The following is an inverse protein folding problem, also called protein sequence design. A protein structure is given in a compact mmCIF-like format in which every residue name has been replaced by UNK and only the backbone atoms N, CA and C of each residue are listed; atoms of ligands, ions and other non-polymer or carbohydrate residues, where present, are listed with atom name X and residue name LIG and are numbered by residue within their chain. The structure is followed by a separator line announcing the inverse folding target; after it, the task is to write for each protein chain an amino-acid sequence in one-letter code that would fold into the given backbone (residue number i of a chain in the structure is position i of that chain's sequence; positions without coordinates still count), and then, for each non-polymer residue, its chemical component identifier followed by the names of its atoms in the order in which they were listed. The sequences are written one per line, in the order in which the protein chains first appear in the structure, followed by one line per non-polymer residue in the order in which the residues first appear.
data_IF_466144001534
#
_entry.id   IF_466144001534
#
_cell.length_a   1.000
_cell.length_b   1.000
_cell.length_c   1.000
_cell.angle_alpha   90.00
_cell.angle_beta   90.00
_cell.angle_gamma   90.00
#
_symmetry.space_group_name_H-M   'P 1'
#
loop_
_entity.id
_entity.type
_entity.pdbx_description
1 polymer ?
#
# COMPACT_ATOMS: atom_id res chain seq x y z
N UNK A 1 49.53 -26.91 6.16
CA UNK A 1 49.93 -25.87 4.73
C UNK A 1 48.72 -26.61 4.59
N UNK A 2 47.72 -24.99 4.40
CA UNK A 2 46.40 -24.61 4.18
C UNK A 2 45.41 -25.74 4.31
N UNK A 3 44.09 -25.25 4.62
CA UNK A 3 43.68 -23.93 4.88
C UNK A 3 42.04 -23.85 6.18
N UNK A 4 42.02 -22.95 6.80
CA UNK A 4 40.89 -22.78 7.69
C UNK A 4 39.72 -22.47 6.54
N UNK A 5 38.75 -22.74 6.68
CA UNK A 5 37.33 -22.41 5.85
C UNK A 5 36.75 -21.11 7.14
N UNK A 6 36.86 -20.02 6.83
CA UNK A 6 36.31 -18.63 7.37
C UNK A 6 35.14 -19.08 7.98
N UNK A 7 34.49 -18.73 8.98
CA UNK A 7 33.14 -18.68 9.77
C UNK A 7 31.89 -18.27 9.39
N UNK A 8 31.17 -19.19 8.46
CA UNK A 8 29.67 -18.33 7.53
C UNK A 8 28.80 -17.58 8.46
N UNK A 9 28.82 -16.62 9.32
CA UNK A 9 27.07 -16.13 8.92
C UNK A 9 26.18 -16.81 10.11
N UNK A 10 26.13 -16.31 11.33
CA UNK A 10 25.11 -16.94 12.12
C UNK A 10 24.45 -15.80 13.27
N UNK A 11 25.09 -14.25 12.85
CA UNK A 11 24.22 -13.23 13.12
C UNK A 11 23.05 -12.71 12.77
N UNK A 12 22.72 -12.59 11.37
CA UNK A 12 21.59 -12.03 10.36
C UNK A 12 20.53 -12.57 10.88
N UNK A 13 20.50 -13.87 11.27
CA UNK A 13 19.14 -14.72 11.13
C UNK A 13 18.71 -14.50 12.70
N UNK A 14 19.38 -13.66 13.68
CA UNK A 14 18.47 -13.46 15.24
C UNK A 14 17.71 -12.29 14.85
N UNK A 15 18.99 -10.77 14.77
CA UNK A 15 18.36 -9.85 14.22
C UNK A 15 16.66 -9.38 13.11
N UNK A 16 17.05 -10.34 11.92
CA UNK A 16 16.14 -10.13 10.73
C UNK A 16 15.15 -10.54 11.20
N UNK A 17 14.99 -11.67 12.53
CA UNK A 17 13.99 -12.61 12.62
C UNK A 17 13.32 -11.54 13.68
N UNK A 18 13.78 -11.57 14.58
CA UNK A 18 13.18 -10.55 15.80
C UNK A 18 12.64 -8.93 15.14
N UNK A 19 13.08 -8.33 13.89
CA UNK A 19 12.19 -7.19 13.31
C UNK A 19 10.87 -7.83 12.33
N UNK A 20 11.95 -8.82 11.39
CA UNK A 20 10.23 -9.58 10.99
C UNK A 20 9.27 -9.64 11.18
N UNK A 21 9.44 -10.27 12.69
CA UNK A 21 8.14 -10.87 13.23
C UNK A 21 8.02 -9.55 13.94
N UNK A 22 8.57 -8.55 14.65
CA UNK A 22 7.55 -7.19 15.24
C UNK A 22 6.71 -6.40 14.17
N UNK A 23 7.38 -6.53 13.12
CA UNK A 23 6.55 -5.64 11.76
C UNK A 23 5.61 -6.66 11.18
N UNK A 24 5.46 -7.72 11.10
CA UNK A 24 4.60 -8.73 10.77
C UNK A 24 3.39 -8.72 11.86
N UNK A 25 3.63 -8.75 13.31
CA UNK A 25 2.98 -8.42 14.15
C UNK A 25 2.38 -7.14 14.60
N UNK A 26 3.03 -6.29 14.24
CA UNK A 26 2.20 -5.11 13.79
C UNK A 26 1.65 -4.50 13.01
N UNK A 27 1.06 -5.08 12.01
CA UNK A 27 0.73 -5.02 10.70
C UNK A 27 -0.53 -5.78 11.24
N UNK A 28 -0.61 -7.16 11.93
CA UNK A 28 -1.69 -7.91 12.44
C UNK A 28 -2.86 -7.01 13.52
N UNK A 29 -1.80 -6.33 14.65
CA UNK A 29 -2.47 -6.17 15.93
C UNK A 29 -3.04 -4.55 15.71
N UNK A 30 -2.48 -3.78 14.86
CA UNK A 30 -2.92 -2.15 14.52
C UNK A 30 -4.04 -1.57 13.39
N UNK A 31 -4.19 -2.37 12.86
CA UNK A 31 -5.02 -2.74 11.42
C UNK A 31 -3.95 -1.74 10.73
N UNK A 32 -2.92 -2.33 10.71
CA UNK A 32 -1.83 -1.98 9.91
C UNK A 32 -2.29 -2.53 8.51
N UNK A 33 -1.74 -1.55 7.36
CA UNK A 33 -1.44 -1.98 6.26
C UNK A 33 -0.37 -2.01 5.78
N UNK A 34 0.83 -1.53 6.79
CA UNK A 34 1.99 -1.17 6.26
C UNK A 34 2.73 -1.34 7.65
N UNK A 35 3.59 -2.26 8.08
CA UNK A 35 4.73 -1.30 9.27
C UNK A 35 6.47 -2.05 8.63
N UNK A 36 6.77 -1.38 9.49
CA UNK A 36 8.75 -1.34 9.34
C UNK A 36 9.25 -0.84 10.09
N UNK A 37 10.44 -1.64 10.66
CA UNK A 37 11.33 -1.11 11.97
C UNK A 37 12.54 -0.71 11.13
N UNK A 38 12.81 1.07 11.41
CA UNK A 38 14.04 1.98 11.33
C UNK A 38 15.00 1.44 12.53
N UNK A 39 16.38 0.92 11.69
CA UNK A 39 17.25 0.70 13.08
C UNK A 39 18.54 1.60 12.37
N UNK A 40 19.30 2.49 13.82
CA UNK A 40 20.07 3.07 13.45
C UNK A 40 21.41 2.35 12.26
N UNK A 41 21.71 2.65 11.72
CA UNK A 41 23.06 2.67 10.79
C UNK A 41 24.34 2.53 11.64
N UNK A 42 25.65 1.64 11.04
CA UNK A 42 26.77 1.93 11.72
C UNK A 42 27.12 3.42 11.45
N UNK A 43 27.05 3.71 9.72
CA UNK A 43 27.48 5.12 9.98
C UNK A 43 27.06 6.29 10.80
N UNK A 44 27.16 7.19 10.66
CA UNK A 44 27.18 8.56 11.78
C UNK A 44 25.81 9.06 10.99
N UNK A 45 24.40 9.80 11.91
CA UNK A 45 23.50 10.13 11.92
C UNK A 45 22.55 10.03 10.38
N UNK A 46 22.58 7.92 10.69
CA UNK A 46 21.07 7.47 10.12
C UNK A 46 20.93 6.42 10.20
N UNK A 47 19.07 6.26 9.73
CA UNK A 47 18.35 5.40 10.59
C UNK A 47 18.08 4.95 8.93
N UNK A 48 18.11 3.56 8.92
CA UNK A 48 17.80 2.80 8.11
C UNK A 48 16.59 1.88 8.14
N UNK A 49 15.49 1.55 6.73
CA UNK A 49 14.58 0.51 7.04
C UNK A 49 15.08 -0.69 7.18
N UNK A 50 15.05 -1.19 7.99
CA UNK A 50 15.84 -2.73 8.30
C UNK A 50 14.05 -4.18 8.00
N UNK A 51 13.41 -3.70 7.79
CA UNK A 51 12.28 -4.56 7.46
C UNK A 51 11.28 -3.46 7.10
N UNK A 52 10.24 -4.00 5.77
CA UNK A 52 9.51 -3.06 5.51
C UNK A 52 8.28 -4.59 5.23
N UNK A 53 7.02 -4.72 5.70
CA UNK A 53 5.89 -5.10 5.90
C UNK A 53 4.52 -5.03 4.98
N UNK A 54 4.14 -5.24 4.19
CA UNK A 54 3.09 -5.30 3.27
C UNK A 54 2.54 -4.56 1.97
N UNK A 55 3.93 -3.82 1.62
CA UNK A 55 4.38 -3.48 0.45
C UNK A 55 5.49 -3.92 -0.03
N UNK A 56 5.17 -3.93 -1.67
CA UNK A 56 6.42 -3.63 -2.55
C UNK A 56 7.55 -2.96 -1.91
N UNK A 57 8.68 -3.40 -1.69
CA UNK A 57 9.71 -2.18 -1.14
C UNK A 57 9.97 -1.59 -2.02
N UNK A 58 10.01 -1.37 -3.75
CA UNK A 58 10.80 -0.13 -4.57
C UNK A 58 9.87 1.02 -3.98
N UNK A 59 8.23 0.69 -3.68
CA UNK A 59 7.24 2.15 -3.66
C UNK A 59 7.79 2.86 -2.23
N UNK A 60 8.58 2.09 -1.27
CA UNK A 60 9.25 3.04 0.04
C UNK A 60 10.69 3.53 -0.52
N UNK A 61 11.20 3.16 -1.44
CA UNK A 61 12.80 3.07 -1.77
C UNK A 61 13.40 5.16 -1.54
N UNK A 62 12.02 5.80 -1.63
CA UNK A 62 13.16 7.35 -1.19
C UNK A 62 12.73 7.33 0.29
N UNK A 63 12.67 6.21 1.05
CA UNK A 63 12.50 6.74 2.66
C UNK A 63 13.23 5.51 3.12
N UNK A 64 14.08 4.57 2.58
CA UNK A 64 14.62 3.40 3.13
C UNK A 64 15.84 4.02 4.06
N UNK A 65 16.32 5.63 3.57
CA UNK A 65 17.42 6.39 4.58
C UNK A 65 17.10 7.11 4.97
N UNK A 66 17.06 7.30 5.92
CA UNK A 66 16.84 8.82 6.60
C UNK A 66 17.48 9.82 7.81
N UNK A 67 18.04 10.90 7.58
CA UNK A 67 18.70 11.12 8.41
C UNK A 67 18.17 11.63 9.79
N UNK A 68 18.51 11.89 11.08
CA UNK A 68 18.49 11.76 12.09
C UNK A 68 17.96 13.23 12.76
N UNK A 69 18.61 14.17 11.74
CA UNK A 69 17.94 15.26 11.82
C UNK A 69 17.16 16.06 10.94
N UNK A 70 16.82 15.64 9.94
CA UNK A 70 15.96 15.70 9.30
C UNK A 70 14.32 15.67 9.90
N UNK A 71 12.96 16.73 9.50
CA UNK A 71 11.92 16.65 10.31
C UNK A 71 11.51 15.56 9.63
N UNK A 72 11.56 14.38 9.74
CA UNK A 72 10.90 13.15 9.56
C UNK A 72 9.94 12.53 10.68
N UNK A 73 8.62 12.28 10.77
CA UNK A 73 8.38 11.53 12.26
C UNK A 73 9.28 10.73 12.89
N UNK A 74 9.87 9.51 11.58
CA UNK A 74 10.95 8.95 12.58
C UNK A 74 11.53 9.06 13.11
N UNK A 75 12.48 9.96 11.76
CA UNK A 75 13.69 10.96 12.48
C UNK A 75 13.28 11.38 14.63
N UNK A 76 12.06 12.29 14.38
CA UNK A 76 11.77 13.02 15.93
C UNK A 76 11.65 11.60 16.51
N UNK A 77 10.96 10.70 16.06
CA UNK A 77 10.65 9.80 17.05
C UNK A 77 11.45 9.10 17.56
N UNK A 78 13.20 8.93 16.96
CA UNK A 78 14.01 8.51 17.38
C UNK A 78 14.55 9.49 17.98
N UNK A 79 15.26 10.76 18.09
CA UNK A 79 15.80 11.51 18.90
C UNK A 79 15.25 12.19 19.75
N UNK A 80 13.77 12.31 19.69
CA UNK A 80 13.20 12.74 20.70
C UNK A 80 12.91 11.50 22.09
N UNK A 81 12.81 10.01 21.56
CA UNK A 81 12.83 9.11 22.38
C UNK A 81 10.58 9.11 22.74
N UNK A 82 9.84 9.59 21.86
CA UNK A 82 8.94 9.75 21.89
C UNK A 82 8.08 9.17 20.77
N UNK A 83 7.07 8.72 20.94
CA UNK A 83 5.89 8.49 19.88
C UNK A 83 5.05 9.55 19.12
N UNK A 84 5.64 9.05 17.84
CA UNK A 84 4.68 10.24 17.12
C UNK A 84 3.33 9.58 16.02
N UNK A 85 2.57 10.55 16.37
CA UNK A 85 1.12 9.53 16.02
C UNK A 85 0.48 10.81 15.21
N UNK A 86 0.40 10.34 13.93
CA UNK A 86 -0.09 11.06 12.78
C UNK A 86 -1.49 10.18 12.16
N UNK A 87 -2.82 10.90 12.79
CA UNK A 87 -4.27 10.28 12.50
C UNK A 87 -4.79 10.06 10.95
N UNK A 88 -3.92 11.11 10.45
CA UNK A 88 -4.72 11.31 8.74
C UNK A 88 -3.61 12.31 8.13
N UNK A 89 -3.99 12.48 6.89
CA UNK A 89 -2.95 13.31 6.27
C UNK A 89 -3.02 14.96 6.30
N UNK A 90 -4.00 15.30 7.19
CA UNK A 90 -4.28 16.87 7.27
C UNK A 90 -3.05 16.79 8.49
N UNK A 91 -2.79 16.00 9.44
CA UNK A 91 -1.79 16.05 10.18
C UNK A 91 -0.58 15.89 10.00
N UNK A 92 -0.51 14.91 9.38
CA UNK A 92 0.88 14.44 8.38
C UNK A 92 1.37 16.03 7.41
N UNK A 93 0.23 16.68 6.96
CA UNK A 93 0.90 18.04 6.26
C UNK A 93 0.97 18.89 7.17
N UNK A 94 0.41 18.68 8.71
CA UNK A 94 0.59 20.14 8.93
C UNK A 94 1.95 20.19 9.65
N UNK A 95 2.39 18.74 10.28
CA UNK A 95 3.43 18.98 11.00
C UNK A 95 5.23 18.46 10.03
N UNK A 96 4.91 17.91 9.01
CA UNK A 96 5.75 16.93 8.26
C UNK A 96 5.58 17.28 7.13
N UNK A 97 5.46 18.12 6.50
CA UNK A 97 5.11 18.50 5.23
C UNK A 97 5.66 18.03 4.04
N UNK A 98 6.92 17.60 4.04
CA UNK A 98 7.88 17.00 3.15
C UNK A 98 8.04 15.59 3.32
N UNK A 99 7.38 15.32 3.82
CA UNK A 99 6.82 13.56 4.31
C UNK A 99 5.41 13.51 4.11
N UNK A 100 4.94 14.05 3.74
CA UNK A 100 3.30 14.15 3.71
C UNK A 100 3.49 14.56 1.76
N UNK A 101 4.39 14.80 1.22
CA UNK A 101 4.50 15.85 -0.04
C UNK A 101 4.79 14.19 -1.24
N UNK A 102 5.34 13.17 -0.40
CA UNK A 102 6.30 11.99 -0.99
C UNK A 102 4.80 11.20 -1.11
N UNK A 103 4.39 11.37 -0.21
CA UNK A 103 3.43 10.04 -0.33
C UNK A 103 2.17 9.42 -1.13
N UNK A 104 1.88 8.65 -1.66
CA UNK A 104 0.87 7.98 -2.63
C UNK A 104 -0.34 8.30 -2.62
N UNK A 105 -1.06 7.77 -1.38
CA UNK A 105 -2.29 8.31 -0.70
C UNK A 105 -2.40 8.61 0.66
N UNK A 106 -3.95 9.25 0.95
CA UNK A 106 -3.93 9.81 2.84
C UNK A 106 -4.05 8.63 3.50
N UNK A 107 -2.92 8.51 4.40
CA UNK A 107 -3.44 7.49 6.01
C UNK A 107 -3.23 7.96 7.07
N UNK A 108 -3.52 7.26 8.11
CA UNK A 108 -2.84 7.67 9.23
C UNK A 108 -1.76 7.11 9.61
N UNK A 109 -0.52 6.71 10.75
CA UNK A 109 0.27 6.86 11.10
C UNK A 109 1.59 6.54 12.43
N UNK A 110 1.61 5.68 12.47
CA UNK A 110 2.00 5.75 13.86
C UNK A 110 3.81 5.31 14.12
N UNK A 111 4.53 6.41 14.84
CA UNK A 111 6.18 5.64 14.92
C UNK A 111 6.56 6.05 16.37
N UNK A 112 6.71 4.91 16.23
CA UNK A 112 6.94 4.44 18.26
C UNK A 112 8.61 4.16 18.01
N UNK A 113 9.15 5.24 18.86
CA UNK A 113 10.81 4.67 19.25
C UNK A 113 10.72 3.22 20.07
N UNK A 114 11.66 2.25 19.62
CA UNK A 114 12.39 0.75 20.06
C UNK A 114 13.36 1.04 20.99
N UNK A 115 12.45 1.46 22.64
CA UNK A 115 13.82 1.71 23.33
C UNK A 115 14.38 0.47 24.41
N UNK A 116 15.61 0.17 24.48
CA UNK A 116 15.57 -1.09 25.62
C UNK A 116 17.04 0.01 26.69
N UNK A 117 15.87 0.22 27.82
CA UNK A 117 17.38 0.72 28.56
C UNK A 117 17.19 2.34 28.25
N UNK A 118 18.62 2.80 27.99
CA UNK A 118 18.79 4.34 28.11
C UNK A 118 18.62 4.26 26.56
N UNK A 119 18.94 3.38 25.69
CA UNK A 119 18.94 3.40 24.33
C UNK A 119 17.88 3.38 23.63
N UNK A 120 17.58 4.39 22.47
CA UNK A 120 16.91 4.14 21.41
C UNK A 120 17.25 3.30 20.10
N UNK A 121 17.10 1.95 19.84
CA UNK A 121 17.67 1.33 18.82
C UNK A 121 17.19 1.99 17.70
N UNK A 122 16.15 2.38 17.42
CA UNK A 122 15.20 2.49 15.81
C UNK A 122 14.01 2.75 16.48
N UNK A 123 13.20 3.04 15.55
CA UNK A 123 11.51 3.32 15.23
C UNK A 123 10.69 2.28 14.61
N UNK A 124 9.89 1.66 15.24
CA UNK A 124 8.61 1.02 14.94
C UNK A 124 7.57 1.76 13.58
N UNK A 125 7.11 1.90 12.59
CA UNK A 125 6.26 2.54 12.06
C UNK A 125 5.04 1.50 11.36
N UNK A 126 4.15 1.80 11.32
CA UNK A 126 2.59 1.36 11.01
C UNK A 126 2.07 2.34 10.07
N UNK A 127 1.56 2.50 8.70
CA UNK A 127 0.91 2.86 8.11
C UNK A 127 -0.79 2.24 8.31
N UNK A 128 -1.43 3.03 8.57
CA UNK A 128 -2.90 2.40 8.61
C UNK A 128 -4.21 3.31 8.11
N UNK A 129 -5.32 2.67 7.89
CA UNK A 129 -6.22 3.51 7.54
C UNK A 129 -6.25 5.22 8.14
N UNK A 130 -6.45 5.94 7.80
CA UNK A 130 -6.90 7.48 8.15
C UNK A 130 -8.35 7.34 9.35
N UNK A 131 -7.82 8.29 10.40
CA UNK A 131 -8.55 8.25 11.41
C UNK A 131 -9.21 9.86 11.37
N UNK A 132 -10.38 9.80 12.08
CA UNK A 132 -11.02 11.07 12.36
C UNK A 132 -9.73 12.44 13.17
N UNK A 133 -8.91 11.67 14.45
CA UNK A 133 -8.38 11.97 15.34
C UNK A 133 -7.56 11.38 16.18
N UNK A 134 -6.64 11.36 16.93
CA UNK A 134 -5.68 10.87 17.57
C UNK A 134 -6.60 10.25 18.47
N UNK A 135 -7.71 10.17 18.86
CA UNK A 135 -8.78 9.23 20.31
C UNK A 135 -8.76 7.68 19.87
N UNK A 136 -9.47 7.72 18.27
CA UNK A 136 -9.70 6.68 17.72
C UNK A 136 -8.72 5.73 17.66
N UNK A 137 -7.66 6.03 17.71
CA UNK A 137 -6.01 5.68 17.10
C UNK A 137 -5.68 5.29 18.79
N UNK A 138 -6.12 5.49 19.64
CA UNK A 138 -5.99 4.99 21.34
C UNK A 138 -5.14 3.51 21.29
N UNK A 139 -5.88 2.58 21.37
CA UNK A 139 -5.58 1.12 21.56
C UNK A 139 -4.60 0.48 20.24
N UNK A 140 -4.74 0.99 19.06
CA UNK A 140 -3.67 0.49 18.04
C UNK A 140 -1.99 1.00 18.93
N UNK A 141 -2.32 2.29 19.23
CA UNK A 141 -0.80 3.35 19.34
C UNK A 141 -0.30 2.23 20.85
N UNK A 142 -1.18 1.94 22.01
CA UNK A 142 -0.85 1.14 23.02
C UNK A 142 0.12 -0.29 22.63
N UNK A 143 -0.98 -0.81 21.89
CA UNK A 143 -0.32 -2.07 20.90
C UNK A 143 1.06 -2.06 20.23
N UNK A 144 1.24 -1.32 19.21
CA UNK A 144 2.44 -0.77 18.63
C UNK A 144 3.55 -0.72 19.89
N UNK A 145 3.44 0.86 20.59
CA UNK A 145 4.58 1.06 22.25
C UNK A 145 4.71 -0.28 23.07
N UNK A 146 3.67 -1.62 23.31
CA UNK A 146 4.09 -2.68 23.79
C UNK A 146 4.71 -3.76 22.71
N UNK A 147 4.42 -3.64 21.60
CA UNK A 147 5.29 -4.16 20.95
C UNK A 147 7.03 -3.71 20.79
N UNK A 148 7.10 -2.37 20.26
CA UNK A 148 8.60 -1.40 20.78
C UNK A 148 9.17 -1.68 21.76
N UNK A 149 8.21 -2.01 22.78
CA UNK A 149 9.20 -2.50 24.42
C UNK A 149 9.72 -3.64 24.27
N UNK A 150 8.52 -4.51 23.65
CA UNK A 150 9.46 -6.05 23.44
C UNK A 150 10.38 -6.11 22.72
N UNK A 151 10.17 -5.67 21.54
CA UNK A 151 11.51 -5.61 20.11
C UNK A 151 13.00 -4.97 21.23
N UNK A 152 12.60 -3.61 21.47
CA UNK A 152 13.81 -3.21 22.65
C UNK A 152 14.26 -3.91 23.57
N UNK A 153 13.48 -4.53 24.34
CA UNK A 153 14.11 -5.54 25.69
C UNK A 153 15.16 -6.56 24.82
N UNK A 154 14.18 -7.38 23.90
CA UNK A 154 15.23 -7.95 22.54
C UNK A 154 16.53 -7.71 22.32
N UNK A 155 16.45 -6.37 21.48
CA UNK A 155 17.73 -5.75 21.12
C UNK A 155 18.53 -5.16 22.07
N UNK A 156 18.14 -4.93 23.14
CA UNK A 156 19.44 -5.17 24.33
C UNK A 156 20.31 -5.90 24.73
N UNK A 157 18.78 -7.21 24.51
CA UNK A 157 19.84 -8.47 24.87
C UNK A 157 21.46 -8.87 23.93
N UNK A 158 20.58 -8.23 22.47
CA UNK A 158 21.64 -8.78 21.31
C UNK A 158 22.85 -7.72 21.71
N UNK A 159 22.87 -6.73 22.01
CA UNK A 159 23.55 -5.36 22.09
C UNK A 159 24.85 -5.32 23.55
N UNK A 160 23.90 -6.22 23.95
CA UNK A 160 25.14 -6.71 25.50
C UNK A 160 26.24 -7.34 25.07
N UNK A 161 25.49 -8.55 23.93
CA UNK A 161 26.72 -9.69 23.57
C UNK A 161 27.32 -8.66 22.48
N UNK A 162 26.67 -8.39 21.36
CA UNK A 162 27.85 -7.49 20.52
C UNK A 162 26.62 -6.49 19.95
N UNK A 163 27.29 -4.95 20.45
CA UNK A 163 26.90 -3.56 19.81
C UNK A 163 26.76 -3.55 18.18
N UNK A 164 27.53 -4.03 17.71
CA UNK A 164 27.38 -3.55 16.51
C UNK A 164 26.40 -4.63 15.76
N UNK A 165 25.70 -5.51 16.28
CA UNK A 165 24.69 -6.60 16.29
C UNK A 165 23.33 -6.13 16.00
N UNK A 166 23.13 -4.63 16.52
CA UNK A 166 21.93 -3.82 16.33
C UNK A 166 21.91 -2.83 15.27
N UNK A 167 22.65 -2.88 14.23
CA UNK A 167 22.74 -2.02 13.29
C UNK A 167 22.39 -2.14 12.22
N UNK A 168 21.74 -1.75 11.08
CA UNK A 168 21.38 -2.47 9.79
C UNK A 168 21.85 -1.28 8.74
N UNK A 169 22.83 -1.47 7.88
CA UNK A 169 23.67 -0.89 6.82
C UNK A 169 23.08 -2.15 5.18
N UNK A 170 22.16 -3.06 5.39
CA UNK A 170 21.72 -3.35 4.47
C UNK A 170 20.34 -2.78 3.70
N UNK A 171 20.22 -3.39 2.44
CA UNK A 171 18.68 -3.09 1.78
C UNK A 171 17.35 -3.25 2.97
N UNK A 172 16.39 -2.94 2.98
CA UNK A 172 15.29 -3.45 4.04
C UNK A 172 14.54 -4.94 3.20
N UNK A 173 15.19 -5.88 3.92
CA UNK A 173 14.04 -7.01 3.96
C UNK A 173 12.58 -6.89 3.83
N UNK A 174 11.68 -7.46 2.78
CA UNK A 174 10.48 -6.71 2.24
C UNK A 174 10.11 -7.92 2.47
N UNK A 175 9.18 -8.19 3.46
CA UNK A 175 8.19 -9.00 3.68
C UNK A 175 7.35 -8.35 2.92
N UNK A 176 6.62 -9.69 2.46
CA UNK A 176 5.08 -9.84 1.83
C UNK A 176 4.42 -9.71 2.51
N UNK A 177 2.94 -9.06 2.86
CA UNK A 177 2.24 -8.85 3.81
C UNK A 177 1.75 -10.37 4.38
N UNK A 178 2.20 -10.71 5.64
CA UNK A 178 1.33 -12.07 5.98
C UNK A 178 -0.04 -11.64 5.41
N UNK A 179 -0.47 -13.35 4.62
CA UNK A 179 -1.67 -13.59 4.34
C UNK A 179 -2.60 -13.31 5.16
N UNK A 180 -3.08 -12.40 5.79
CA UNK A 180 -4.08 -11.92 6.66
C UNK A 180 -5.14 -12.60 5.84
N UNK A 181 -5.55 -13.87 6.29
CA UNK A 181 -6.80 -14.46 5.57
C UNK A 181 -7.71 -13.79 5.63
N UNK A 182 -7.49 -13.46 3.85
CA UNK A 182 -8.22 -12.63 3.02
C UNK A 182 -9.10 -12.46 3.75
N UNK A 183 -9.77 -11.12 3.44
CA UNK A 183 -11.13 -10.35 4.51
C UNK A 183 -11.99 -11.37 4.40
N UNK A 184 -12.51 -12.43 4.73
CA UNK A 184 -13.05 -13.71 3.98
C UNK A 184 -13.45 -13.73 2.54
N UNK A 185 -12.52 -13.10 1.92
CA UNK A 185 -12.48 -12.80 0.42
C UNK A 185 -12.90 -13.71 -0.15
N UNK A 186 -14.02 -14.32 -0.61
CA UNK A 186 -14.82 -14.62 -1.77
C UNK A 186 -13.92 -14.88 -2.66
N UNK A 187 -12.85 -15.45 -3.22
CA UNK A 187 -11.74 -15.93 -3.87
C UNK A 187 -12.55 -17.38 -5.66
N UNK A 188 -12.35 -16.87 -6.74
CA UNK A 188 -12.82 -17.94 -7.36
C UNK A 188 -11.64 -17.77 -8.50
N UNK A 189 -11.15 -18.84 -9.39
CA UNK A 189 -10.73 -19.06 -10.31
C UNK A 189 -10.73 -19.36 -11.20
N UNK A 190 -9.79 -19.38 -12.78
CA UNK A 190 -9.83 -20.40 -13.83
C UNK A 190 -8.46 -20.39 -14.12
N UNK A 191 -8.74 -21.27 -15.20
CA UNK A 191 -7.14 -21.19 -15.84
C UNK A 191 -8.08 -21.53 -17.16
N UNK A 192 -7.27 -21.16 -18.09
CA UNK A 192 -7.14 -21.00 -19.67
C UNK A 192 -5.64 -21.56 -20.31
N UNK A 193 -6.08 -23.05 -20.85
CA UNK A 193 -5.24 -23.16 -22.19
C UNK A 193 -5.29 -22.47 -23.40
N UNK A 194 -4.23 -21.95 -23.82
CA UNK A 194 -4.15 -21.01 -24.95
C UNK A 194 -4.14 -22.39 -25.90
N UNK A 195 -3.52 -23.46 -26.22
CA UNK A 195 -3.59 -24.09 -27.06
C UNK A 195 -4.51 -25.23 -27.45
N UNK A 196 -5.87 -25.16 -26.28
CA UNK A 196 -6.73 -26.20 -27.08
C UNK A 196 -7.86 -25.28 -26.91
N UNK A 197 -8.00 -23.64 -26.92
CA UNK A 197 -8.59 -22.48 -26.52
C UNK A 197 -9.83 -23.04 -25.25
N UNK A 198 -9.22 -23.15 -24.13
CA UNK A 198 -9.74 -23.97 -23.37
C UNK A 198 -10.03 -23.33 -21.83
N UNK A 199 -11.44 -22.99 -21.91
CA UNK A 199 -11.13 -21.85 -20.07
C UNK A 199 -11.56 -23.33 -19.40
N UNK A 200 -11.47 -23.20 -17.79
CA UNK A 200 -11.94 -24.14 -16.72
C UNK A 200 -12.11 -23.21 -15.49
N UNK A 201 -13.48 -22.36 -15.38
CA UNK A 201 -13.40 -21.89 -14.47
C UNK A 201 -14.53 -22.81 -13.08
N UNK A 202 -13.76 -22.44 -11.79
CA UNK A 202 -14.42 -22.58 -10.31
C UNK A 202 -15.80 -22.22 -10.32
N UNK A 203 -16.27 -23.18 -9.46
CA UNK A 203 -17.20 -23.10 -8.79
C UNK A 203 -17.51 -21.34 -7.84
N UNK A 204 -17.01 -21.15 -7.54
CA UNK A 204 -16.76 -19.96 -6.39
C UNK A 204 -16.03 -18.66 -7.87
N UNK A 205 -15.46 -18.81 -8.65
CA UNK A 205 -15.78 -17.11 -9.85
C UNK A 205 -16.78 -17.33 -10.23
N UNK A 206 -18.05 -18.85 -10.71
CA UNK A 206 -19.66 -18.50 -10.98
C UNK A 206 -19.86 -17.85 -10.05
N UNK A 207 -20.22 -17.92 -8.49
CA UNK A 207 -20.60 -17.63 -7.73
C UNK A 207 -20.40 -16.22 -7.59
N UNK A 208 -18.84 -15.94 -7.82
CA UNK A 208 -18.75 -14.13 -7.43
C UNK A 208 -19.03 -13.11 -8.26
N UNK A 209 -19.38 -13.82 -9.65
CA UNK A 209 -19.49 -12.94 -11.02
C UNK A 209 -21.11 -12.85 -11.36
N UNK A 210 -21.65 -13.97 -10.28
CA UNK A 210 -23.11 -13.84 -10.66
C UNK A 210 -23.66 -14.85 -11.67
N UNK A 211 -22.45 -15.59 -12.33
CA UNK A 211 -23.20 -16.03 -14.15
C UNK A 211 -22.70 -17.41 -13.64
N UNK A 212 -23.21 -18.46 -14.46
CA UNK A 212 -23.07 -19.38 -14.50
C UNK A 212 -22.13 -20.14 -15.27
N UNK A 213 -21.08 -21.13 -14.22
CA UNK A 213 -19.82 -21.67 -14.34
C UNK A 213 -20.03 -22.08 -15.93
N UNK A 214 -20.93 -22.29 -16.58
CA UNK A 214 -21.27 -23.07 -17.84
C UNK A 214 -20.80 -21.96 -18.78
N UNK A 215 -21.03 -20.57 -18.83
CA UNK A 215 -20.71 -19.03 -19.42
C UNK A 215 -19.47 -19.01 -19.30
N UNK A 216 -18.67 -19.44 -17.88
CA UNK A 216 -17.75 -18.96 -18.33
C UNK A 216 -16.16 -19.81 -18.67
N UNK A 217 -16.99 -21.13 -18.74
CA UNK A 217 -16.09 -22.02 -19.08
C UNK A 217 -15.82 -22.25 -20.67
N UNK A 218 -15.29 -22.94 -21.41
CA UNK A 218 -15.38 -23.19 -22.95
C UNK A 218 -14.35 -22.09 -23.50
N UNK A 219 -14.30 -22.08 -24.74
CA UNK A 219 -13.82 -20.90 -24.81
C UNK A 219 -13.31 -19.44 -24.93
N UNK A 220 -12.07 -19.13 -24.86
CA UNK A 220 -11.53 -17.99 -24.06
C UNK A 220 -12.20 -16.92 -23.92
N UNK A 221 -13.35 -16.69 -25.33
CA UNK A 221 -14.14 -15.18 -26.09
C UNK A 221 -15.44 -15.54 -25.23
N UNK A 222 -15.84 -16.49 -24.92
CA UNK A 222 -17.11 -16.83 -23.72
C UNK A 222 -16.49 -16.34 -22.52
N UNK A 223 -15.50 -16.51 -22.03
CA UNK A 223 -15.17 -16.02 -20.39
C UNK A 223 -14.94 -14.44 -20.91
N UNK A 224 -14.37 -13.94 -21.70
CA UNK A 224 -13.90 -12.75 -22.46
C UNK A 224 -15.39 -11.59 -22.31
N UNK A 225 -16.42 -12.56 -22.87
CA UNK A 225 -17.78 -11.65 -23.53
C UNK A 225 -18.70 -11.45 -22.23
N UNK A 226 -18.07 -12.77 -21.23
CA UNK A 226 -19.10 -12.44 -19.70
C UNK A 226 -18.07 -12.05 -18.56
N UNK A 227 -17.81 -11.58 -18.77
CA UNK A 227 -16.52 -10.59 -17.88
C UNK A 227 -16.04 -9.14 -18.46
N UNK A 228 -16.06 -8.77 -19.76
CA UNK A 228 -16.28 -7.26 -20.26
C UNK A 228 -16.67 -7.17 -21.51
N UNK A 229 -18.31 -7.73 -21.56
CA UNK A 229 -19.18 -7.42 -22.66
C UNK A 229 -18.74 -5.94 -23.56
N UNK A 230 -18.30 -4.92 -22.59
CA UNK A 230 -18.27 -3.91 -23.52
C UNK A 230 -16.47 -3.80 -23.94
N UNK A 231 -16.02 -4.74 -23.36
CA UNK A 231 -14.40 -4.30 -23.70
C UNK A 231 -13.54 -5.66 -23.95
N UNK A 232 -14.33 -6.64 -24.98
CA UNK A 232 -14.09 -8.17 -24.93
C UNK A 232 -12.63 -8.12 -25.96
N UNK A 233 -12.14 -7.01 -26.75
CA UNK A 233 -11.20 -7.63 -27.61
C UNK A 233 -9.94 -6.94 -26.82
N UNK A 234 -10.28 -5.93 -25.57
CA UNK A 234 -9.26 -5.18 -24.56
C UNK A 234 -8.78 -6.87 -23.42
N UNK A 235 -9.89 -7.70 -23.14
CA UNK A 235 -9.57 -9.00 -22.33
C UNK A 235 -9.17 -9.47 -22.90
N UNK A 236 -9.63 -10.29 -24.02
CA UNK A 236 -8.82 -11.44 -25.10
C UNK A 236 -7.43 -10.95 -25.41
N UNK A 237 -6.62 -9.57 -25.47
CA UNK A 237 -5.50 -9.00 -25.90
C UNK A 237 -4.51 -9.44 -24.26
N UNK A 238 -4.94 -9.01 -23.46
CA UNK A 238 -4.47 -8.53 -22.05
C UNK A 238 -4.77 -10.39 -21.86
N UNK A 239 -5.78 -11.44 -21.94
CA UNK A 239 -5.35 -12.67 -21.53
C UNK A 239 -4.10 -13.56 -22.48
N UNK A 240 -3.73 -13.26 -23.73
CA UNK A 240 -2.97 -13.64 -24.57
C UNK A 240 -1.34 -12.93 -24.09
N UNK A 241 -1.60 -11.74 -24.24
CA UNK A 241 -0.51 -11.20 -23.67
C UNK A 241 0.12 -11.82 -21.96
N UNK A 242 -0.56 -12.05 -21.67
CA UNK A 242 -0.67 -12.72 -19.93
C UNK A 242 0.06 -14.12 -20.45
N UNK A 243 -0.42 -14.93 -21.43
CA UNK A 243 0.35 -16.01 -21.95
C UNK A 243 1.35 -16.35 -22.39
N UNK A 244 1.82 -15.06 -22.56
CA UNK A 244 2.78 -15.29 -23.17
C UNK A 244 4.19 -14.14 -22.78
N UNK A 245 3.86 -14.16 -21.09
CA UNK A 245 5.02 -13.87 -20.05
C UNK A 245 5.03 -12.57 -20.00
N UNK A 246 4.19 -11.50 -21.00
CA UNK A 246 3.85 -9.94 -20.45
C UNK A 246 2.43 -9.99 -19.12
N UNK A 247 2.38 -10.10 -18.80
CA UNK A 247 0.92 -9.55 -17.64
C UNK A 247 0.53 -8.27 -17.91
N UNK A 248 -0.47 -7.60 -18.15
CA UNK A 248 -0.83 -5.98 -18.23
C UNK A 248 -0.38 -5.42 -17.19
N UNK A 249 0.21 -3.88 -17.34
CA UNK A 249 0.88 -2.99 -16.29
C UNK A 249 0.27 -2.94 -15.34
N UNK A 250 -1.58 -2.81 -15.20
CA UNK A 250 -2.39 -1.81 -14.70
C UNK A 250 -3.12 -2.88 -13.94
N UNK A 251 -3.80 -3.07 -12.85
CA UNK A 251 -5.14 -3.54 -12.54
C UNK A 251 -5.87 -3.71 -13.30
N UNK A 252 -6.85 -4.94 -13.77
CA UNK A 252 -7.84 -5.12 -14.64
C UNK A 252 -9.15 -5.44 -13.60
N UNK A 253 -10.18 -5.04 -14.53
CA UNK A 253 -11.43 -4.82 -13.22
C UNK A 253 -12.60 -5.97 -14.42
N UNK A 254 -13.25 -6.21 -13.80
CA UNK A 254 -14.59 -7.23 -14.53
C UNK A 254 -15.82 -6.55 -13.88
N UNK A 255 -16.58 -6.73 -14.32
CA UNK A 255 -18.21 -6.57 -13.92
C UNK A 255 -18.93 -7.74 -13.59
N UNK A 256 -19.29 -7.96 -12.25
CA UNK A 256 -20.35 -8.73 -11.80
C UNK A 256 -21.69 -8.68 -12.33
N UNK A 257 -22.48 -9.48 -12.31
CA UNK A 257 -24.40 -9.64 -12.96
C UNK A 257 -25.07 -8.71 -11.87
N UNK A 258 -24.19 -8.12 -10.48
CA UNK A 258 -24.85 -7.32 -9.77
C UNK A 258 -24.19 -6.09 -10.27
N UNK A 259 -23.83 -5.36 -11.15
CA UNK A 259 -22.95 -4.08 -11.01
C UNK A 259 -21.95 -4.09 -10.88
N UNK A 260 -21.43 -4.81 -9.71
CA UNK A 260 -20.12 -4.14 -9.19
C UNK A 260 -18.37 -4.82 -10.01
N UNK A 261 -17.72 -3.75 -9.69
CA UNK A 261 -16.71 -4.05 -10.09
C UNK A 261 -15.52 -4.90 -9.10
N UNK A 262 -15.11 -5.72 -9.79
CA UNK A 262 -14.25 -7.24 -9.06
C UNK A 262 -12.68 -6.99 -9.60
N UNK A 263 -12.02 -6.73 -8.95
CA UNK A 263 -10.49 -7.26 -9.60
C UNK A 263 -10.49 -8.66 -10.30
N UNK A 264 -9.62 -8.38 -11.23
CA UNK A 264 -8.55 -9.68 -11.63
C UNK A 264 -7.15 -9.21 -11.93
N UNK A 265 -7.33 -10.25 -11.57
CA UNK A 265 -5.31 -10.33 -11.78
C UNK A 265 -5.18 -11.61 -12.62
N UNK A 266 -3.95 -11.27 -13.65
CA UNK A 266 -4.07 -12.64 -14.51
C UNK A 266 -2.25 -13.22 -14.37
N UNK A 267 -2.09 -14.62 -14.13
CA UNK A 267 -0.50 -15.09 -13.85
C UNK A 267 -0.28 -15.95 -14.80
N UNK A 268 0.57 -16.40 -15.09
CA UNK A 268 1.16 -17.62 -15.69
C UNK A 268 1.27 -18.64 -14.61
N UNK A 269 1.10 -20.01 -15.05
CA UNK A 269 1.02 -21.09 -13.92
C UNK A 269 2.34 -21.69 -14.76
N UNK A 270 3.62 -21.16 -14.47
CA UNK A 270 4.84 -22.32 -14.43
C UNK A 270 4.37 -23.80 -14.22
N UNK A 271 3.89 -24.67 -15.35
CA UNK A 271 4.40 -26.15 -14.53
C UNK A 271 5.58 -26.24 -15.14
N UNK A 272 6.57 -26.71 -14.97
CA UNK A 272 8.14 -27.31 -15.48
C UNK A 272 7.81 -28.48 -16.53
N UNK A 273 9.38 -28.26 -17.45
CA UNK A 273 10.47 -27.34 -18.20
C UNK A 273 9.95 -27.24 -19.17
N UNK A 274 10.90 -26.50 -20.16
CA UNK A 274 10.85 -25.51 -21.39
C UNK A 274 10.20 -26.84 -22.36
N UNK A 275 8.98 -26.36 -22.70
CA UNK A 275 8.48 -27.17 -24.08
C UNK A 275 8.04 -25.77 -24.68
N UNK A 276 8.86 -25.66 -26.05
CA UNK A 276 8.15 -24.42 -26.70
C UNK A 276 6.60 -24.38 -27.06
N UNK A 277 5.93 -23.63 -26.20
CA UNK A 277 4.18 -23.65 -26.24
C UNK A 277 4.03 -22.60 -25.10
N UNK A 278 2.50 -21.73 -25.75
CA UNK A 278 2.60 -21.22 -24.87
C UNK A 278 2.04 -21.31 -23.75
N UNK A 279 2.31 -20.61 -22.39
CA UNK A 279 1.92 -21.33 -21.15
C UNK A 279 0.36 -21.29 -20.61
N UNK A 280 0.03 -21.87 -19.96
CA UNK A 280 -1.69 -21.66 -19.36
C UNK A 280 -1.32 -20.17 -18.17
N UNK A 281 -2.80 -19.64 -18.67
CA UNK A 281 -2.72 -18.64 -17.79
C UNK A 281 -4.06 -18.74 -16.81
N UNK A 282 -3.75 -18.38 -15.44
CA UNK A 282 -4.55 -18.52 -14.12
C UNK A 282 -4.99 -17.17 -13.75
N UNK A 283 -6.51 -16.77 -13.30
CA UNK A 283 -7.18 -15.65 -13.22
C UNK A 283 -7.36 -15.95 -11.17
N UNK A 284 -6.80 -15.33 -10.83
CA UNK A 284 -7.23 -14.51 -9.36
C UNK A 284 -7.82 -13.67 -9.00
N UNK A 285 -9.20 -14.07 -8.00
CA UNK A 285 -10.01 -12.65 -7.90
C UNK A 285 -9.80 -11.98 -6.12
N UNK A 286 -9.81 -10.65 -5.76
CA UNK A 286 -9.58 -10.25 -4.36
C UNK A 286 -11.20 -9.17 -4.44
N UNK A 287 -11.45 -9.13 -3.35
CA UNK A 287 -12.79 -8.09 -3.20
C UNK A 287 -12.27 -6.89 -1.70
N UNK A 288 -13.10 -5.85 -1.37
CA UNK A 288 -13.91 -4.82 -1.75
C UNK A 288 -13.20 -3.15 -1.64
N UNK A 289 -13.65 -2.49 -2.39
CA UNK A 289 -13.53 -1.12 -2.43
C UNK A 289 -14.42 -0.54 -2.76
N UNK A 290 -15.41 0.76 -2.19
CA UNK A 290 -16.46 1.31 -3.36
C UNK A 290 -15.75 2.22 -4.29
N UNK A 291 -15.86 1.43 -5.55
CA UNK A 291 -15.72 2.57 -6.44
C UNK A 291 -16.70 3.89 -6.84
N UNK A 292 -17.21 4.53 -6.15
CA UNK A 292 -18.17 5.88 -6.17
C UNK A 292 -17.61 6.00 -7.50
N UNK A 293 -17.94 5.69 -9.22
CA UNK A 293 -18.25 6.62 -10.34
C UNK A 293 -18.48 7.84 -9.67
N UNK A 294 -17.72 8.71 -9.23
CA UNK A 294 -18.35 10.69 -9.55
C UNK A 294 -19.17 10.69 -11.22
N UNK A 295 -20.03 10.59 -10.98
CA UNK A 295 -20.00 11.13 -12.37
C UNK A 295 -20.82 12.64 -11.58
N UNK A 296 -19.69 13.49 -12.69
CA UNK A 296 -19.98 14.68 -12.25
C UNK A 296 -19.59 15.09 -13.89
N UNK A 297 -20.83 15.17 -15.03
CA UNK A 297 -21.13 15.48 -15.67
C UNK A 297 -20.47 17.25 -15.76
N UNK A 298 -19.93 17.89 -16.67
CA UNK A 298 -19.10 19.10 -16.89
C UNK A 298 -20.42 19.98 -17.31
N UNK A 299 -21.21 20.23 -17.47
CA UNK A 299 -22.28 20.91 -16.74
C UNK A 299 -21.19 22.49 -17.40
N UNK A 300 -21.31 22.79 -18.68
CA UNK A 300 -20.97 23.73 -19.33
C UNK A 300 -21.76 25.34 -18.93
N UNK A 301 -20.81 26.07 -18.75
CA UNK A 301 -21.52 27.39 -18.56
C UNK A 301 -22.25 27.70 -20.19
N UNK A 302 -23.35 28.68 -19.83
CA UNK A 302 -23.80 29.19 -21.24
C UNK A 302 -23.66 30.86 -20.51
N UNK A 303 -22.71 31.79 -20.70
CA UNK A 303 -22.64 33.53 -21.07
C UNK A 303 -24.05 33.66 -21.16
N UNK A 304 -25.09 34.60 -20.35
CA UNK A 304 -26.06 35.50 -20.54
C UNK A 304 -25.69 36.78 -20.02
N UNK A 305 -24.81 37.34 -20.87
CA UNK A 305 -24.70 39.11 -20.97
C UNK A 305 -26.47 40.00 -21.29
N UNK A 306 -26.53 40.86 -20.86
CA UNK A 306 -27.19 41.73 -21.34
C UNK A 306 -28.92 41.77 -21.52
N UNK A 307 -29.48 42.97 -20.90
CA UNK A 307 -30.43 43.85 -20.83
C UNK A 307 -31.76 43.58 -20.82
N UNK A 308 -32.46 44.64 -20.27
CA UNK A 308 -34.09 45.34 -20.62
C UNK A 308 -34.79 45.33 -19.52
N UNK A 309 -35.67 46.40 -19.04
CA UNK A 309 -35.43 47.80 -19.30
C UNK A 309 -36.28 48.82 -18.31
N UNK A 310 -36.37 50.21 -17.96
CA UNK A 310 -36.83 51.11 -17.12
C UNK A 310 -37.74 51.07 -15.78
N UNK A 311 -37.84 52.53 -15.33
CA UNK A 311 -37.71 53.22 -15.72
C UNK A 311 -37.16 54.36 -14.81
N UNK A 312 -37.05 55.52 -14.95
CA UNK A 312 -36.79 57.04 -14.77
C UNK A 312 -37.62 57.40 -13.20
N UNK A 313 -36.80 58.12 -12.38
CA UNK A 313 -37.42 59.50 -11.54
C UNK A 313 -36.40 60.83 -11.66
N UNK A 314 -36.74 61.58 -11.65
CA UNK A 314 -36.08 62.77 -12.74
C UNK A 314 -36.31 63.53 -11.30
N UNK A 315 -35.05 64.21 -11.00
CA UNK A 315 -34.71 65.43 -10.04
C UNK A 315 -33.73 66.07 -9.96
N UNK A 316 -33.52 67.57 -10.61
CA UNK A 316 -32.12 68.32 -10.99
C UNK A 316 -31.24 69.01 -9.73
N UNK A 317 -30.09 69.29 -10.34
CA UNK A 317 -29.22 69.35 -9.24
C UNK A 317 -28.73 71.09 -8.57
N UNK A 318 -28.28 70.90 -7.28
CA UNK A 318 -27.51 72.21 -7.44
C UNK A 318 -26.76 71.81 -6.48
N UNK A 319 -25.27 72.44 -7.13
CA UNK A 319 -24.25 73.61 -6.16
C UNK A 319 -23.65 73.32 -4.78
N UNK A 320 -22.41 72.65 -4.89
CA UNK A 320 -21.23 73.05 -3.73
C UNK A 320 -20.79 74.78 -3.36
N UNK A 321 -20.65 74.86 -2.71
CA UNK A 321 -19.03 75.21 -2.11
C UNK A 321 -18.97 75.08 -0.54
N UNK A 322 -17.97 74.20 -0.13
CA UNK A 322 -17.07 75.10 0.68
C UNK A 322 -17.27 75.13 2.13
N UNK A 323 -15.69 75.54 2.62
CA UNK A 323 -15.19 75.76 4.01
C UNK A 323 -15.69 75.05 5.32
N UNK A 324 -14.46 74.34 6.19
CA UNK A 324 -13.33 75.07 6.61
C UNK A 324 -12.82 73.76 7.15
#
# INVERSE_FOLDING_TARGET
MTGSAPGADRAPEGLAGLLIDASTEAVRTADGHVAGVYLRSGGAGLLRLAVLAGLPGPLFKPWWRLHVDRPFPVADAYRLGTEVVLPNATEAMRRYPQFAAGLPFPFGSLYVPVVGGDRTFGVLTVLRPSAADATEIGTAREQVADLAGRLGARLLRLARADPAAVTWDDEPLCVPPPVTRAAAGRSGGFGWDPVTDTVTADARLAALLGTPAARLSGPVAALADAVAPGDTARMLAALRDTAAGRPPPLPLYVRAGDGTLRLLELRTTATAPPAPGPGRCSGWSWSRGPVRRGTRRPTCCPRACSASTGSVWSGTPTRAPGSS
#
